data_IF_080542785438
#
_entry.id   IF_080542785438
#
_cell.length_a   1.000
_cell.length_b   1.000
_cell.length_c   1.000
_cell.angle_alpha   90.00
_cell.angle_beta   90.00
_cell.angle_gamma   90.00
#
_symmetry.space_group_name_H-M   'P 1'
#
loop_
_entity.id
_entity.type
_entity.pdbx_description
1 polymer ?
#
# COMPACT_ATOMS: atom_id res chain seq x y z
N UNK A 1 -46.91 88.95 -14.61
CA UNK A 1 -47.10 87.93 -13.27
C UNK A 1 -47.76 86.60 -14.07
N UNK A 2 -46.45 85.79 -15.04
CA UNK A 2 -46.57 84.57 -15.48
C UNK A 2 -46.30 83.78 -14.99
N UNK A 3 -47.45 82.65 -14.56
CA UNK A 3 -46.69 81.50 -14.13
C UNK A 3 -46.66 80.27 -15.03
N UNK A 4 -45.42 79.63 -14.96
CA UNK A 4 -44.80 78.69 -15.46
C UNK A 4 -45.82 77.05 -15.28
N UNK A 5 -46.16 76.21 -15.96
CA UNK A 5 -46.59 74.80 -15.10
C UNK A 5 -44.95 74.07 -14.94
N UNK A 6 -44.76 73.23 -14.13
CA UNK A 6 -44.47 72.45 -13.65
C UNK A 6 -44.69 71.02 -14.46
N UNK A 7 -43.75 70.20 -15.66
CA UNK A 7 -43.78 69.37 -16.20
C UNK A 7 -43.28 67.89 -15.12
N UNK A 8 -44.02 67.02 -14.70
CA UNK A 8 -43.56 66.10 -14.02
C UNK A 8 -43.13 64.89 -14.85
N UNK A 9 -41.99 64.75 -15.33
CA UNK A 9 -41.31 63.52 -15.57
C UNK A 9 -41.46 62.27 -14.57
N UNK A 10 -41.98 61.36 -14.89
CA UNK A 10 -41.78 59.97 -14.58
C UNK A 10 -41.28 58.99 -15.05
N UNK A 11 -40.28 58.93 -14.16
CA UNK A 11 -38.96 57.67 -14.96
C UNK A 11 -39.73 56.54 -14.13
N UNK A 12 -40.07 55.59 -15.13
CA UNK A 12 -40.42 54.20 -14.72
C UNK A 12 -39.24 53.33 -14.66
N UNK A 13 -38.44 53.34 -13.22
CA UNK A 13 -37.37 52.30 -13.05
C UNK A 13 -38.14 50.66 -13.01
N UNK A 14 -38.20 49.92 -14.60
CA UNK A 14 -38.05 48.79 -14.12
C UNK A 14 -36.85 47.80 -13.13
N UNK A 15 -37.35 47.25 -11.87
CA UNK A 15 -36.50 46.19 -11.37
C UNK A 15 -35.59 45.17 -12.78
N UNK A 16 -34.30 45.32 -13.29
CA UNK A 16 -33.80 44.48 -13.65
C UNK A 16 -33.45 43.03 -12.64
N UNK A 17 -34.19 41.87 -12.56
CA UNK A 17 -34.17 40.81 -12.25
C UNK A 17 -32.50 40.22 -12.73
N UNK A 18 -31.32 39.98 -12.48
CA UNK A 18 -30.14 39.23 -12.49
C UNK A 18 -31.07 37.47 -12.00
N UNK A 19 -31.03 37.34 -12.80
CA UNK A 19 -31.22 35.76 -12.21
C UNK A 19 -30.11 34.86 -12.06
N UNK A 20 -29.34 34.95 -10.70
CA UNK A 20 -28.19 34.62 -10.34
C UNK A 20 -28.28 32.54 -11.20
N UNK A 21 -28.12 32.15 -12.35
CA UNK A 21 -28.17 31.02 -12.54
C UNK A 21 -26.93 30.26 -11.94
N UNK A 22 -27.33 29.92 -10.86
CA UNK A 22 -26.76 28.94 -9.94
C UNK A 22 -26.43 27.89 -10.68
N UNK A 23 -25.53 27.44 -11.53
CA UNK A 23 -25.03 26.19 -12.25
C UNK A 23 -24.85 25.41 -10.61
N UNK A 24 -25.97 24.66 -10.64
CA UNK A 24 -25.56 23.47 -9.45
C UNK A 24 -24.26 22.49 -10.85
N UNK A 25 -23.04 22.78 -10.77
CA UNK A 25 -22.05 21.41 -10.98
C UNK A 25 -23.08 20.09 -10.34
N UNK A 26 -23.33 19.12 -11.23
CA UNK A 26 -23.69 18.03 -10.88
C UNK A 26 -22.58 17.52 -10.79
N UNK A 27 -22.39 16.75 -9.27
CA UNK A 27 -20.80 16.47 -8.97
C UNK A 27 -21.52 14.65 -10.08
N UNK A 28 -20.45 14.36 -11.08
CA UNK A 28 -20.79 13.09 -11.84
C UNK A 28 -20.58 12.44 -10.89
N UNK A 29 -21.54 11.43 -11.11
CA UNK A 29 -21.99 10.22 -10.63
C UNK A 29 -20.59 9.30 -10.37
N UNK A 30 -20.52 9.52 -9.06
CA UNK A 30 -18.95 9.05 -8.80
C UNK A 30 -19.50 7.38 -8.54
N UNK A 31 -18.99 6.39 -9.48
CA UNK A 31 -19.12 4.84 -9.51
C UNK A 31 -18.98 4.60 -7.80
N UNK A 32 -20.07 4.46 -7.02
CA UNK A 32 -20.02 3.99 -5.48
C UNK A 32 -20.47 2.77 -5.53
N UNK A 33 -19.12 2.09 -4.87
CA UNK A 33 -19.02 0.41 -5.11
C UNK A 33 -17.75 0.07 -4.26
N UNK A 34 -17.97 -1.57 -4.26
CA UNK A 34 -16.33 -1.96 -4.40
C UNK A 34 -15.42 -1.95 -5.03
N UNK A 35 -13.84 -1.84 -4.75
CA UNK A 35 -12.73 -1.64 -5.41
C UNK A 35 -12.59 -3.04 -5.85
N UNK A 36 -13.04 -3.78 -6.78
CA UNK A 36 -12.65 -5.30 -7.60
C UNK A 36 -11.33 -5.18 -8.32
N UNK A 37 -11.37 -6.36 -8.40
CA UNK A 37 -10.18 -6.22 -9.76
C UNK A 37 -10.43 -5.75 -11.20
N UNK A 38 -11.41 -5.85 -11.39
CA UNK A 38 -12.29 -5.06 -13.13
C UNK A 38 -12.18 -3.81 -12.69
N UNK A 39 -12.59 -3.56 -12.02
CA UNK A 39 -12.54 -1.84 -11.69
C UNK A 39 -11.39 -1.45 -11.53
N UNK A 40 -10.00 -2.06 -10.92
CA UNK A 40 -9.21 -1.18 -10.87
C UNK A 40 -8.36 -1.46 -12.26
N UNK A 41 -9.00 -2.57 -12.75
CA UNK A 41 -8.49 -2.89 -14.75
C UNK A 41 -8.92 -1.20 -15.40
N UNK A 42 -9.78 -1.30 -14.86
CA UNK A 42 -10.63 -0.34 -15.70
C UNK A 42 -10.70 1.25 -15.45
N UNK A 43 -10.25 1.79 -14.05
CA UNK A 43 -10.10 2.69 -13.61
C UNK A 43 -9.47 4.23 -14.63
N UNK A 44 -8.21 3.79 -14.92
CA UNK A 44 -7.67 5.08 -15.87
C UNK A 44 -8.33 5.50 -16.99
N UNK A 45 -9.67 4.69 -17.51
CA UNK A 45 -10.42 5.01 -18.33
C UNK A 45 -12.04 5.88 -17.92
N UNK A 46 -11.91 4.14 -16.91
CA UNK A 46 -13.88 4.98 -16.05
C UNK A 46 -13.93 6.41 -15.06
N UNK A 47 -12.64 5.92 -14.66
CA UNK A 47 -12.69 7.02 -13.14
C UNK A 47 -11.08 7.68 -12.59
N UNK A 48 -10.95 8.53 -13.87
CA UNK A 48 -9.47 9.02 -14.16
C UNK A 48 -9.50 9.85 -12.86
N UNK A 49 -10.18 10.12 -12.21
CA UNK A 49 -10.35 11.10 -11.17
C UNK A 49 -10.11 10.26 -9.64
N UNK A 50 -10.28 8.70 -9.87
CA UNK A 50 -9.76 7.87 -8.64
C UNK A 50 -8.19 7.71 -8.42
N UNK A 51 -8.22 6.64 -7.34
CA UNK A 51 -6.37 6.40 -7.32
C UNK A 51 -6.56 5.17 -6.66
N UNK A 52 -7.39 3.86 -7.37
CA UNK A 52 -7.82 2.59 -6.23
C UNK A 52 -6.92 1.99 -5.70
N UNK A 53 -5.39 2.06 -6.33
CA UNK A 53 -4.19 0.99 -5.44
C UNK A 53 -2.90 1.72 -5.58
N UNK A 54 -1.92 1.17 -4.71
CA UNK A 54 -0.60 1.66 -4.83
C UNK A 54 -0.24 2.57 -5.90
N UNK A 55 -0.24 1.52 -6.91
CA UNK A 55 0.49 2.31 -8.33
C UNK A 55 -0.82 2.96 -9.28
N UNK A 56 -1.77 3.48 -9.11
CA UNK A 56 -3.00 3.74 -9.74
C UNK A 56 -3.45 2.70 -10.29
N UNK A 57 -3.27 1.40 -10.90
CA UNK A 57 -3.98 0.24 -11.36
C UNK A 57 -2.99 -1.06 -11.37
N UNK A 58 -3.12 -2.35 -11.71
CA UNK A 58 -2.32 -3.15 -11.73
C UNK A 58 -0.47 -2.90 -12.41
N UNK A 59 -1.10 -1.81 -13.28
CA UNK A 59 0.34 -2.02 -14.28
C UNK A 59 1.52 -1.03 -13.77
N UNK A 60 1.16 -1.02 -12.34
CA UNK A 60 2.38 0.22 -11.73
C UNK A 60 2.90 1.56 -12.32
N UNK A 61 1.92 1.94 -13.15
CA UNK A 61 2.61 2.86 -13.62
C UNK A 61 2.52 4.60 -13.17
N UNK A 62 1.80 4.34 -12.07
CA UNK A 62 1.32 6.07 -11.44
C UNK A 62 1.32 7.59 -12.18
N UNK A 63 0.31 6.68 -13.31
CA UNK A 63 0.34 8.32 -14.40
C UNK A 63 -1.39 7.98 -14.35
N UNK A 64 -1.74 9.45 -14.33
CA UNK A 64 -3.14 10.12 -14.37
C UNK A 64 -3.26 10.73 -15.70
N UNK A 65 -4.53 10.66 -16.17
CA UNK A 65 -4.64 11.22 -17.33
C UNK A 65 -5.42 12.12 -17.28
N UNK A 66 -5.31 13.02 -16.26
CA UNK A 66 -5.77 14.21 -16.03
C UNK A 66 -5.61 15.52 -16.39
N UNK A 67 -5.68 16.46 -17.18
CA UNK A 67 -5.12 17.27 -17.78
C UNK A 67 -4.80 18.48 -17.41
N UNK A 68 -5.61 18.87 -15.95
CA UNK A 68 -5.89 20.22 -15.79
C UNK A 68 -4.72 20.82 -14.86
N UNK A 69 -3.79 19.66 -14.53
CA UNK A 69 -2.37 20.47 -13.99
C UNK A 69 -1.25 20.10 -15.44
N UNK A 70 -1.16 21.09 -16.02
CA UNK A 70 -0.35 20.78 -17.21
C UNK A 70 0.81 22.00 -16.89
N UNK A 71 1.64 22.26 -18.03
CA UNK A 71 2.48 23.51 -18.18
C UNK A 71 2.22 25.05 -18.07
N UNK A 72 0.77 24.82 -18.94
CA UNK A 72 0.21 26.19 -18.51
C UNK A 72 -0.39 26.60 -17.33
N UNK A 73 -0.83 25.89 -16.61
CA UNK A 73 -1.97 25.66 -15.27
C UNK A 73 -0.90 25.59 -13.93
N UNK A 74 -0.25 25.05 -14.21
CA UNK A 74 0.86 24.85 -13.07
C UNK A 74 1.24 25.89 -12.19
N UNK A 75 1.57 27.33 -12.35
CA UNK A 75 1.94 28.26 -11.92
C UNK A 75 0.76 28.92 -11.04
N UNK A 76 -0.59 28.43 -11.80
CA UNK A 76 -1.42 28.81 -10.72
C UNK A 76 -2.36 27.47 -9.72
N UNK A 77 -1.40 26.76 -9.61
CA UNK A 77 -1.72 25.77 -8.53
C UNK A 77 -1.66 26.37 -6.79
N UNK A 78 -2.64 26.43 -6.47
CA UNK A 78 -3.01 26.85 -4.72
C UNK A 78 -2.84 25.85 -3.72
N UNK A 79 -2.44 25.91 -2.59
CA UNK A 79 -2.76 24.88 -1.66
C UNK A 79 -4.56 24.85 -1.50
N UNK A 80 -5.13 23.92 -1.75
CA UNK A 80 -6.45 23.65 -1.26
C UNK A 80 -7.20 23.97 0.36
N UNK A 81 -6.17 22.39 0.65
CA UNK A 81 -6.73 22.08 2.13
C UNK A 81 -5.03 21.47 2.71
N UNK A 82 -5.01 21.29 4.15
CA UNK A 82 -4.43 20.69 4.99
C UNK A 82 -4.58 20.22 5.87
N UNK A 83 -4.49 18.49 5.91
CA UNK A 83 -5.29 18.45 7.42
C UNK A 83 -3.41 17.89 8.03
N UNK A 84 -3.49 17.47 9.47
CA UNK A 84 -2.69 17.03 10.36
C UNK A 84 -2.90 15.46 10.22
N UNK A 85 -2.04 14.52 10.13
CA UNK A 85 -2.30 12.46 10.02
C UNK A 85 -1.46 12.54 11.15
N UNK A 86 -1.28 12.80 12.42
CA UNK A 86 0.19 12.14 13.32
C UNK A 86 0.56 13.17 13.97
N UNK A 87 1.50 13.00 14.34
CA UNK A 87 3.26 13.71 15.08
C UNK A 87 4.36 13.83 14.76
N UNK A 88 5.08 14.13 14.51
CA UNK A 88 6.53 14.72 14.43
C UNK A 88 7.60 13.07 14.54
N UNK A 89 7.37 12.72 15.02
CA UNK A 89 8.05 11.34 14.97
C UNK A 89 7.54 9.95 14.55
N UNK A 90 7.19 10.41 13.13
CA UNK A 90 7.02 9.32 11.92
C UNK A 90 7.55 9.61 10.90
N UNK A 91 7.29 8.68 9.99
CA UNK A 91 7.98 8.88 8.34
C UNK A 91 6.82 8.27 8.08
N UNK A 92 5.80 9.13 7.20
CA UNK A 92 4.88 9.07 6.18
C UNK A 92 5.20 8.73 4.71
N UNK A 93 5.43 7.61 4.03
CA UNK A 93 5.68 7.21 3.30
C UNK A 93 4.96 6.73 1.96
N UNK A 94 3.62 6.41 2.59
CA UNK A 94 2.47 6.00 1.86
C UNK A 94 1.96 6.82 0.59
N UNK A 95 1.41 5.90 -0.46
CA UNK A 95 0.53 6.85 -1.55
C UNK A 95 -0.70 6.65 -0.98
N UNK A 96 -1.77 8.00 -1.09
CA UNK A 96 -2.81 8.46 -0.61
C UNK A 96 -3.59 7.53 -1.51
N UNK A 97 -4.36 6.37 -1.32
CA UNK A 97 -5.73 5.86 -2.13
C UNK A 97 -7.18 7.11 -2.38
N UNK A 98 -7.31 7.17 -3.46
CA UNK A 98 -8.87 7.61 -3.55
C UNK A 98 -9.99 6.75 -4.24
N UNK A 99 -11.13 7.15 -3.65
CA UNK A 99 -11.67 5.90 -3.96
C UNK A 99 -12.97 6.43 -3.66
N UNK A 100 -14.09 6.73 -4.57
CA UNK A 100 -15.16 7.51 -4.31
C UNK A 100 -15.35 8.98 -3.91
N UNK A 101 -14.65 9.43 -3.75
CA UNK A 101 -14.32 11.16 -3.49
C UNK A 101 -13.60 10.91 -2.21
N UNK A 102 -13.52 10.05 -1.04
CA UNK A 102 -12.56 9.06 -0.19
C UNK A 102 -11.22 9.31 -0.12
N UNK A 103 -10.52 9.99 0.82
CA UNK A 103 -8.97 9.98 0.59
C UNK A 103 -8.46 8.75 1.64
N UNK A 104 -7.80 8.12 1.43
CA UNK A 104 -7.40 6.58 2.51
C UNK A 104 -6.07 6.76 2.58
N UNK A 105 -5.77 7.31 3.97
CA UNK A 105 -3.79 7.40 4.05
C UNK A 105 -3.41 6.80 5.39
N UNK A 106 -2.14 6.48 5.66
CA UNK A 106 -1.35 6.12 7.11
C UNK A 106 -0.82 6.75 7.55
N UNK A 107 -0.95 6.90 8.95
CA UNK A 107 0.42 7.41 9.33
C UNK A 107 1.54 6.41 10.44
N UNK A 108 2.94 6.65 10.20
CA UNK A 108 4.15 6.15 10.25
C UNK A 108 3.74 4.93 11.69
N UNK A 109 3.04 4.66 12.36
CA UNK A 109 2.25 3.97 13.43
C UNK A 109 0.92 3.00 13.19
N UNK A 110 0.67 2.85 11.54
CA UNK A 110 -0.22 2.44 10.70
C UNK A 110 -1.52 2.85 10.81
N UNK A 111 -2.09 4.17 11.92
CA UNK A 111 -3.25 4.68 11.85
C UNK A 111 -4.03 4.75 10.37
N UNK A 112 -5.05 4.37 10.15
CA UNK A 112 -5.80 4.75 9.00
C UNK A 112 -6.74 5.86 9.25
N UNK A 113 -6.43 6.88 7.92
CA UNK A 113 -7.55 7.95 8.32
C UNK A 113 -8.36 8.22 6.65
N UNK A 114 -9.38 7.83 6.72
CA UNK A 114 -9.99 8.20 5.92
C UNK A 114 -11.01 9.70 5.90
N UNK A 115 -10.44 10.68 4.46
CA UNK A 115 -10.67 11.73 4.25
C UNK A 115 -11.61 12.15 3.48
N UNK A 116 -12.26 12.94 3.53
CA UNK A 116 -12.81 13.56 2.37
C UNK A 116 -12.00 15.00 1.31
N UNK A 117 -11.85 13.70 0.05
CA UNK A 117 -10.42 14.35 -0.56
C UNK A 117 -11.06 15.46 -1.36
N UNK A 118 -11.96 16.69 -0.77
CA UNK A 118 -12.28 17.62 -1.63
C UNK A 118 -11.79 18.45 -0.36
N UNK A 119 -12.17 18.64 0.88
CA UNK A 119 -11.74 19.67 2.04
C UNK A 119 -10.93 18.81 2.78
N UNK A 120 -10.31 17.74 2.82
CA UNK A 120 -9.55 17.13 4.23
C UNK A 120 -10.29 16.92 5.29
N UNK A 121 -11.36 17.10 5.39
CA UNK A 121 -12.08 16.68 6.69
C UNK A 121 -11.78 15.59 7.14
N UNK A 122 -11.77 14.76 8.04
CA UNK A 122 -11.31 13.36 9.13
C UNK A 122 -13.27 12.69 8.89
N UNK A 123 -13.31 11.73 7.74
CA UNK A 123 -14.73 10.88 8.31
C UNK A 123 -14.61 9.87 9.47
N UNK A 124 -13.59 9.45 9.29
CA UNK A 124 -13.07 8.17 10.29
C UNK A 124 -11.70 7.82 10.72
N UNK A 125 -11.73 7.70 11.52
CA UNK A 125 -9.82 7.59 11.97
C UNK A 125 -9.94 5.96 12.71
N UNK A 126 -8.93 5.05 12.00
CA UNK A 126 -8.67 3.58 12.96
C UNK A 126 -7.17 3.46 13.65
N UNK A 127 -7.11 3.19 15.03
CA UNK A 127 -5.70 2.88 15.33
C UNK A 127 -5.31 1.72 15.80
N UNK A 128 -4.32 1.53 14.96
CA UNK A 128 -4.39 -0.49 15.81
C UNK A 128 -3.59 -0.36 17.11
N UNK A 129 -3.48 0.50 17.66
CA UNK A 129 -2.98 0.66 19.48
C UNK A 129 -1.81 -0.18 19.25
N UNK A 130 -0.48 0.18 18.04
CA UNK A 130 0.57 -0.52 18.08
C UNK A 130 1.71 -0.28 18.99
N UNK A 131 2.09 -1.52 19.53
CA UNK A 131 2.75 -1.65 20.60
C UNK A 131 4.31 -0.35 20.36
N UNK A 132 4.40 0.40 20.74
CA UNK A 132 5.55 1.86 20.65
C UNK A 132 6.77 0.72 20.36
N UNK A 133 6.56 0.09 21.69
CA UNK A 133 8.58 -0.63 22.44
C UNK A 133 8.92 -1.49 21.31
N UNK A 134 8.20 -1.63 20.04
CA UNK A 134 8.58 -2.97 18.84
C UNK A 134 9.46 -1.79 17.96
N UNK A 135 9.45 -0.11 17.99
CA UNK A 135 10.97 1.06 17.75
C UNK A 135 11.90 0.41 17.43
N UNK A 136 12.80 -0.58 18.91
CA UNK A 136 13.55 -1.04 19.44
C UNK A 136 13.92 -2.11 18.29
N UNK A 137 12.90 -3.02 17.51
CA UNK A 137 13.43 -4.03 17.09
C UNK A 137 13.35 -3.93 15.47
N UNK A 138 12.46 -2.63 15.15
CA UNK A 138 12.79 -2.38 13.64
C UNK A 138 14.33 -1.93 13.44
N UNK A 139 14.59 -1.77 12.08
CA UNK A 139 15.29 -1.07 11.02
C UNK A 139 14.73 0.52 10.76
N UNK A 140 16.08 1.29 10.52
CA UNK A 140 15.92 2.30 9.84
C UNK A 140 14.98 3.58 10.04
N UNK A 141 15.08 3.81 11.35
CA UNK A 141 14.76 5.19 11.96
C UNK A 141 13.33 4.85 12.60
N UNK A 142 12.63 5.95 12.69
CA UNK A 142 11.32 6.30 13.19
C UNK A 142 10.31 5.55 12.61
N UNK A 143 9.40 4.77 13.18
CA UNK A 143 7.92 4.35 12.63
C UNK A 143 7.45 4.79 11.55
N UNK A 144 7.39 3.92 10.60
CA UNK A 144 7.42 4.65 9.22
C UNK A 144 6.14 3.24 8.17
N UNK A 145 5.26 3.81 7.63
CA UNK A 145 4.31 3.18 7.05
C UNK A 145 4.39 3.49 5.30
N UNK A 146 3.89 2.65 4.37
CA UNK A 146 3.95 2.87 2.65
C UNK A 146 2.40 3.04 2.07
N UNK A 147 1.21 2.64 3.06
CA UNK A 147 -0.17 2.84 3.08
C UNK A 147 -0.51 1.88 3.08
N UNK A 148 -1.86 1.94 2.59
CA UNK A 148 -2.80 0.71 2.20
C UNK A 148 -3.23 0.45 1.28
N UNK A 149 -4.26 -0.68 1.39
CA UNK A 149 -4.82 -1.29 0.29
C UNK A 149 -6.10 -1.33 0.58
N UNK A 150 -7.34 -0.71 -1.06
CA UNK A 150 -8.30 -0.75 -0.96
C UNK A 150 -9.65 -2.03 -1.74
N UNK A 151 -9.85 -2.80 -0.84
CA UNK A 151 -10.45 -3.87 -2.04
C UNK A 151 -11.97 -4.23 -1.12
N UNK A 152 -12.88 -4.38 -1.91
CA UNK A 152 -14.08 -5.65 -1.14
C UNK A 152 -14.91 -5.29 -0.57
N UNK A 153 -14.70 -3.77 -0.09
CA UNK A 153 -15.21 -2.94 0.25
C UNK A 153 -14.45 -2.62 2.35
N UNK A 154 -13.21 -3.10 1.55
CA UNK A 154 -12.29 -3.09 3.33
C UNK A 154 -11.11 -2.51 3.09
N UNK A 155 -10.92 -1.51 4.01
CA UNK A 155 -9.12 -1.06 4.01
C UNK A 155 -8.00 -1.97 4.55
N UNK A 156 -7.24 -2.17 3.98
CA UNK A 156 -5.71 -2.86 4.54
C UNK A 156 -4.88 -2.56 4.93
N UNK A 157 -4.27 -2.81 5.82
CA UNK A 157 -2.88 -1.78 6.76
C UNK A 157 -2.22 -3.11 7.28
N UNK A 158 -0.78 -3.17 6.86
CA UNK A 158 0.42 -3.71 7.90
C UNK A 158 0.60 -2.54 8.89
N UNK A 159 0.62 -3.15 9.81
CA UNK A 159 0.91 -2.51 11.30
C UNK A 159 2.54 -2.86 11.69
N UNK A 160 2.86 -1.64 12.40
CA UNK A 160 4.79 -1.68 12.88
C UNK A 160 5.20 -2.86 13.73
N UNK A 161 3.91 -3.69 14.46
CA UNK A 161 4.06 -4.50 15.41
C UNK A 161 3.60 -5.86 14.46
N UNK A 162 3.38 -6.27 13.47
CA UNK A 162 3.82 -7.34 12.51
C UNK A 162 2.05 -7.81 12.63
N UNK A 163 1.23 -7.12 12.14
CA UNK A 163 -0.10 -7.48 12.10
C UNK A 163 -0.55 -7.24 11.24
N UNK A 164 -1.41 -8.00 10.34
CA UNK A 164 -2.47 -7.32 8.76
C UNK A 164 -3.99 -7.60 9.56
N UNK A 165 -4.57 -6.08 9.52
CA UNK A 165 -5.29 -5.73 9.85
C UNK A 165 -6.64 -5.50 8.77
N UNK A 166 -7.75 -5.89 8.56
CA UNK A 166 -8.73 -4.80 7.53
C UNK A 166 -10.08 -4.78 8.64
N UNK A 167 -9.98 -3.18 8.26
CA UNK A 167 -11.09 -2.30 8.90
C UNK A 167 -12.47 -2.13 7.09
N UNK A 168 -13.31 -2.06 7.90
CA UNK A 168 -14.95 -1.44 6.96
C UNK A 168 -14.48 -0.54 6.16
N UNK A 169 -14.30 -0.33 5.23
CA UNK A 169 -14.26 1.18 3.98
C UNK A 169 -14.89 2.85 4.45
N UNK A 170 -16.53 1.86 4.96
CA UNK A 170 -17.74 3.30 5.44
C UNK A 170 -17.34 3.54 6.53
N UNK A 171 -17.01 2.58 7.59
CA UNK A 171 -16.97 2.56 8.88
C UNK A 171 -15.78 3.09 9.81
N UNK A 172 -14.91 2.38 9.05
CA UNK A 172 -13.54 2.35 10.02
C UNK A 172 -13.32 1.59 10.88
N UNK A 173 -14.77 0.65 11.51
CA UNK A 173 -14.93 -0.73 12.10
C UNK A 173 -13.91 -2.25 11.75
N UNK A 174 -13.63 -2.02 12.93
CA UNK A 174 -12.47 -3.62 12.68
C UNK A 174 -13.14 -4.60 12.29
N UNK A 175 -12.94 -5.57 10.94
CA UNK A 175 -13.60 -6.78 10.25
C UNK A 175 -12.30 -8.15 11.30
N UNK A 176 -11.53 -7.41 10.75
CA UNK A 176 -10.52 -8.92 11.25
C UNK A 176 -9.31 -8.28 11.46
N UNK A 177 -8.32 -9.22 12.50
CA UNK A 177 -6.72 -8.34 12.82
C UNK A 177 -5.77 -9.84 12.85
N UNK A 178 -4.93 -10.13 11.99
CA UNK A 178 -4.07 -11.03 12.68
C UNK A 178 -2.51 -11.09 12.25
N UNK A 179 -1.88 -11.47 12.89
CA UNK A 179 -0.88 -11.91 13.29
C UNK A 179 0.15 -12.79 12.10
N UNK A 180 1.11 -11.50 11.35
CA UNK A 180 1.19 -12.42 10.08
C UNK A 180 2.95 -13.14 10.41
N UNK A 181 3.42 -12.81 11.54
CA UNK A 181 4.85 -13.72 12.13
C UNK A 181 4.65 -15.39 12.04
N UNK A 182 5.65 -15.83 11.98
CA UNK A 182 5.35 -17.32 12.15
C UNK A 182 5.98 -17.35 14.18
N UNK A 183 5.65 -18.26 14.91
CA UNK A 183 5.73 -18.32 16.02
C UNK A 183 7.01 -19.10 16.47
N UNK A 184 7.64 -19.97 15.04
CA UNK A 184 8.61 -21.03 15.40
C UNK A 184 10.31 -20.25 15.01
N UNK A 185 10.41 -19.13 16.06
CA UNK A 185 12.08 -19.18 16.54
C UNK A 185 12.64 -18.11 15.47
N UNK A 186 11.78 -17.58 14.44
CA UNK A 186 12.43 -16.36 13.62
C UNK A 186 12.11 -14.68 14.13
N UNK A 187 11.80 -14.56 15.27
CA UNK A 187 11.17 -13.35 15.54
C UNK A 187 10.22 -13.04 14.83
N UNK A 188 9.52 -11.52 15.93
CA UNK A 188 9.19 -10.67 15.41
C UNK A 188 9.36 -9.32 14.52
N UNK A 189 8.61 -9.69 13.34
CA UNK A 189 9.21 -8.88 11.79
C UNK A 189 8.14 -7.72 12.25
N UNK A 190 8.40 -6.56 11.93
CA UNK A 190 7.30 -5.50 11.43
C UNK A 190 7.29 -5.60 10.39
N UNK A 191 5.99 -4.72 9.72
CA UNK A 191 5.65 -4.36 8.36
C UNK A 191 5.78 -3.04 8.27
N UNK A 192 6.08 -2.39 7.05
CA UNK A 192 6.34 -1.07 6.58
C UNK A 192 6.16 -0.79 5.37
N UNK A 193 5.64 -1.91 4.93
CA UNK A 193 4.96 -2.10 3.50
C UNK A 193 3.41 -1.99 3.32
N UNK A 194 3.07 -1.12 1.93
CA UNK A 194 1.81 -1.05 2.00
C UNK A 194 1.40 -2.95 1.31
N UNK A 195 0.32 -3.22 2.07
CA UNK A 195 -0.51 -4.60 1.25
C UNK A 195 -1.17 -4.26 -0.53
N UNK A 196 -1.17 -5.12 -0.64
CA UNK A 196 -1.17 -5.44 -2.39
C UNK A 196 -2.68 -6.44 -2.13
N UNK A 197 -3.93 -5.58 -2.95
CA UNK A 197 -5.04 -6.69 -2.74
C UNK A 197 -5.62 -7.23 -4.33
N UNK A 198 -5.85 -8.34 -4.57
CA UNK A 198 -6.27 -8.72 -5.80
C UNK A 198 -6.76 -9.98 -6.06
N UNK A 199 -7.69 -10.23 -6.57
CA UNK A 199 -7.88 -11.77 -6.74
C UNK A 199 -8.44 -12.48 -5.52
N UNK A 200 -9.03 -11.97 -4.59
CA UNK A 200 -9.73 -12.14 -3.48
C UNK A 200 -8.88 -12.10 -2.45
N UNK A 201 -7.68 -11.75 -2.84
CA UNK A 201 -6.55 -11.80 -1.49
C UNK A 201 -5.58 -11.01 -1.38
N UNK A 202 -5.20 -10.51 -0.28
CA UNK A 202 -4.59 -9.86 0.46
C UNK A 202 -3.46 -10.12 0.36
N UNK A 203 -2.22 -9.72 -0.31
CA UNK A 203 -0.49 -9.84 0.04
C UNK A 203 0.41 -8.96 0.66
N UNK A 204 1.61 -9.23 1.65
CA UNK A 204 1.71 -8.93 2.65
C UNK A 204 3.65 -9.72 2.52
N UNK A 205 4.22 -8.92 2.54
CA UNK A 205 5.76 -9.41 3.18
C UNK A 205 6.41 -8.22 4.30
N UNK A 206 7.32 -8.86 5.11
CA UNK A 206 8.10 -8.25 6.32
C UNK A 206 8.87 -6.95 5.71
N UNK A 207 9.29 -6.43 6.76
CA UNK A 207 10.45 -5.26 6.80
C UNK A 207 11.13 -6.04 7.75
N UNK A 208 12.56 -4.91 8.19
CA UNK A 208 13.55 -5.31 9.14
C UNK A 208 14.42 -6.57 9.17
N UNK A 209 14.61 -7.00 7.29
CA UNK A 209 15.25 -8.21 7.30
C UNK A 209 17.15 -8.35 8.27
N UNK A 210 17.06 -6.90 8.12
CA UNK A 210 18.60 -6.25 8.77
C UNK A 210 18.77 -6.87 10.25
N UNK A 211 17.75 -6.72 10.73
CA UNK A 211 18.10 -7.23 12.36
C UNK A 211 17.51 -8.56 12.81
N UNK A 212 18.68 -9.39 13.50
CA UNK A 212 18.24 -10.29 14.37
C UNK A 212 18.09 -11.40 13.34
N UNK A 213 17.87 -12.99 14.01
CA UNK A 213 17.50 -13.72 13.08
C UNK A 213 16.57 -14.05 12.11
N UNK A 214 16.19 -13.10 11.12
CA UNK A 214 15.18 -12.41 10.48
C UNK A 214 15.08 -13.69 8.98
N UNK A 215 13.76 -14.81 8.70
CA UNK A 215 14.03 -15.10 7.63
C UNK A 215 12.97 -14.84 6.81
N UNK A 216 12.91 -13.75 5.36
CA UNK A 216 12.01 -13.60 4.40
C UNK A 216 11.03 -14.72 4.07
N UNK A 217 9.82 -14.03 4.23
CA UNK A 217 8.52 -14.75 3.62
C UNK A 217 7.60 -13.88 2.81
N UNK A 218 6.69 -13.88 1.76
CA UNK A 218 5.65 -13.43 1.28
C UNK A 218 4.45 -14.43 2.02
N UNK A 219 3.16 -14.07 2.24
CA UNK A 219 2.14 -14.74 2.77
C UNK A 219 0.82 -13.44 1.98
N UNK A 220 -0.37 -14.59 0.98
CA UNK A 220 -1.38 -14.16 1.11
C UNK A 220 -2.49 -14.63 2.05
N UNK A 221 -3.53 -13.91 2.30
CA UNK A 221 -4.78 -14.11 2.94
C UNK A 221 -5.36 -13.93 2.14
N UNK A 222 -6.72 -14.32 2.27
CA UNK A 222 -7.68 -14.48 2.04
C UNK A 222 -8.74 -13.31 2.67
N UNK A 223 -9.19 -12.10 1.64
CA UNK A 223 -9.18 -11.16 1.67
C UNK A 223 -10.69 -10.21 2.77
N UNK A 224 -11.58 -11.49 2.68
CA UNK A 224 -12.68 -11.94 3.36
C UNK A 224 -12.27 -11.78 5.27
N UNK A 225 -11.74 -13.27 5.22
CA UNK A 225 -11.41 -13.82 6.83
C UNK A 225 -10.07 -13.58 7.53
N UNK A 226 -9.18 -13.19 6.80
CA UNK A 226 -7.65 -13.30 7.00
C UNK A 226 -7.58 -14.65 7.12
N UNK A 227 -7.39 -15.35 6.98
CA UNK A 227 -6.97 -17.01 6.62
C UNK A 227 -5.80 -17.00 5.65
N UNK A 228 -4.96 -17.24 5.79
CA UNK A 228 -3.99 -17.72 5.42
C UNK A 228 -4.54 -18.70 4.14
N UNK A 229 -4.05 -18.34 2.58
CA UNK A 229 -3.93 -18.63 1.70
C UNK A 229 -2.82 -19.51 1.10
N UNK A 230 -1.65 -19.00 1.21
CA UNK A 230 -0.61 -19.53 1.04
C UNK A 230 0.43 -18.57 1.69
N UNK A 231 2.12 -18.99 1.94
CA UNK A 231 2.95 -18.40 2.38
C UNK A 231 4.33 -19.18 1.92
N UNK A 232 5.03 -17.89 0.97
CA UNK A 232 6.31 -18.69 0.28
C UNK A 232 7.53 -18.13 1.09
N UNK A 233 8.39 -18.58 1.29
CA UNK A 233 9.53 -18.25 1.95
C UNK A 233 10.56 -17.90 1.07
N UNK A 234 11.74 -16.97 1.04
CA UNK A 234 12.48 -15.98 0.44
C UNK A 234 13.77 -16.80 0.50
N UNK A 235 14.00 -16.96 1.68
CA UNK A 235 15.38 -17.90 2.02
C UNK A 235 15.14 -19.18 2.91
N UNK A 236 15.99 -19.90 2.42
CA UNK A 236 16.17 -21.42 2.89
C UNK A 236 16.31 -21.65 4.09
N UNK A 237 15.31 -22.24 4.85
CA UNK A 237 15.49 -23.21 6.21
C UNK A 237 16.96 -24.22 6.74
N UNK A 238 16.83 -25.03 7.79
CA UNK A 238 17.48 -25.50 8.25
C UNK A 238 17.75 -27.20 7.40
N UNK A 239 18.17 -27.12 6.62
CA UNK A 239 18.70 -28.48 5.65
C UNK A 239 18.12 -29.66 6.52
N UNK A 240 18.75 -29.31 8.02
CA UNK A 240 18.44 -31.01 8.35
C UNK A 240 16.97 -31.17 8.92
N UNK A 241 15.89 -30.01 8.11
CA UNK A 241 14.48 -30.20 8.70
C UNK A 241 13.69 -30.64 7.06
N UNK A 242 12.60 -31.13 6.57
CA UNK A 242 12.25 -30.58 6.12
C UNK A 242 11.65 -29.07 5.00
N UNK A 243 12.01 -29.10 4.01
CA UNK A 243 11.66 -27.87 3.06
C UNK A 243 9.97 -27.16 2.94
N UNK A 244 9.78 -26.27 3.37
CA UNK A 244 8.28 -25.88 3.25
C UNK A 244 7.86 -26.09 1.48
N UNK A 245 8.44 -25.90 1.46
CA UNK A 245 7.89 -26.29 -0.35
C UNK A 245 9.29 -26.24 -1.65
N UNK A 246 9.49 -26.96 -2.18
CA UNK A 246 10.42 -27.42 -3.21
C UNK A 246 11.23 -26.58 -3.98
N UNK A 247 10.96 -25.12 -3.93
CA UNK A 247 11.71 -24.17 -4.62
C UNK A 247 12.86 -23.74 -3.18
N UNK A 248 12.64 -23.82 -1.59
CA UNK A 248 13.36 -23.87 -1.14
C UNK A 248 14.89 -25.05 -1.13
N UNK A 249 14.29 -26.22 -1.25
CA UNK A 249 15.43 -27.56 -1.50
C UNK A 249 16.00 -26.70 -2.60
N UNK A 250 15.97 -26.22 -3.49
CA UNK A 250 16.70 -25.42 -4.49
C UNK A 250 17.63 -24.18 -4.66
N UNK A 251 17.42 -23.50 -3.51
CA UNK A 251 17.83 -22.55 -2.79
C UNK A 251 18.67 -22.76 -2.36
N UNK A 252 18.92 -23.81 -1.45
CA UNK A 252 19.35 -24.52 -0.32
C UNK A 252 20.96 -24.85 -0.55
N UNK A 253 20.89 -25.52 -2.09
CA UNK A 253 22.07 -25.47 -2.97
C UNK A 253 22.88 -24.39 -2.99
N UNK A 254 22.52 -23.49 -3.28
CA UNK A 254 22.97 -21.95 -3.56
C UNK A 254 23.83 -21.31 -2.02
N UNK A 255 24.11 -21.86 -1.10
CA UNK A 255 23.71 -21.49 -0.01
C UNK A 255 25.12 -22.16 0.93
N UNK A 256 26.42 -21.10 1.76
CA UNK A 256 26.78 -22.09 2.47
C UNK A 256 27.01 -22.11 3.78
N UNK A 257 27.75 -22.46 4.34
CA UNK A 257 27.80 -22.62 5.85
C UNK A 257 26.61 -22.64 6.12
N UNK A 258 26.05 -22.44 7.15
CA UNK A 258 24.76 -22.53 8.49
C UNK A 258 24.20 -21.34 8.91
N UNK A 259 23.70 -20.97 7.34
CA UNK A 259 22.92 -19.63 7.58
C UNK A 259 21.21 -19.25 8.24
N UNK A 260 20.78 -20.45 8.11
CA UNK A 260 19.82 -20.78 9.06
C UNK A 260 19.58 -20.01 10.04
N UNK A 261 21.24 -20.51 11.00
CA UNK A 261 21.05 -19.94 12.30
C UNK A 261 20.85 -18.05 12.45
N UNK A 262 21.29 -17.64 11.47
CA UNK A 262 21.19 -15.95 11.03
C UNK A 262 19.86 -15.63 11.00
N UNK A 263 18.89 -16.27 10.09
CA UNK A 263 17.72 -16.64 9.12
C UNK A 263 17.87 -15.77 7.80
N UNK A 264 19.48 -15.15 7.72
CA UNK A 264 19.57 -14.99 5.65
C UNK A 264 18.94 -14.05 5.56
N UNK A 265 17.84 -13.04 6.25
CA UNK A 265 17.17 -11.77 5.54
C UNK A 265 16.42 -12.16 4.35
N UNK A 266 16.39 -11.26 3.46
CA UNK A 266 15.61 -11.99 2.05
C UNK A 266 14.25 -11.06 2.49
N UNK A 267 14.10 -10.29 3.03
CA UNK A 267 13.17 -9.46 3.44
C UNK A 267 11.85 -9.24 2.25
N UNK A 268 10.33 -9.12 1.67
CA UNK A 268 9.84 -8.37 0.78
C UNK A 268 9.20 -7.12 1.35
N UNK A 269 9.59 -5.97 1.52
CA UNK A 269 9.39 -5.33 2.81
C UNK A 269 8.06 -3.77 2.20
N UNK A 270 8.16 -4.09 0.81
CA UNK A 270 7.27 -3.34 -0.20
C UNK A 270 7.36 -3.53 -1.48
N UNK A 271 7.95 -4.20 -2.29
CA UNK A 271 7.78 -4.68 -3.45
C UNK A 271 6.97 -5.73 -3.96
N UNK A 272 6.00 -5.70 -4.06
CA UNK A 272 5.01 -6.48 -4.92
C UNK A 272 4.17 -6.36 -5.56
N UNK A 273 3.55 -6.81 -6.67
CA UNK A 273 3.03 -6.22 -7.90
C UNK A 273 2.41 -7.62 -8.31
N UNK A 274 0.69 -6.88 -8.61
CA UNK A 274 -0.27 -8.44 -8.89
C UNK A 274 -0.06 -7.82 -10.75
N UNK A 275 0.31 -9.08 -11.16
CA UNK A 275 -0.25 -8.86 -12.91
C UNK A 275 -1.60 -9.72 -13.04
N UNK A 276 -2.27 -9.58 -13.58
CA UNK A 276 -3.43 -9.87 -14.10
C UNK A 276 -3.64 -10.86 -15.04
N UNK A 277 -2.40 -10.45 -15.78
CA UNK A 277 -2.93 -11.23 -17.54
C UNK A 277 -1.88 -12.58 -17.27
N UNK A 278 -0.97 -12.93 -16.25
CA UNK A 278 -0.03 -13.73 -15.79
C UNK A 278 -1.02 -14.67 -14.76
N UNK A 279 -1.63 -14.13 -14.02
CA UNK A 279 -2.40 -14.32 -12.40
C UNK A 279 -0.91 -14.76 -11.71
N UNK A 280 -0.36 -13.47 -11.57
CA UNK A 280 1.14 -13.51 -10.84
C UNK A 280 1.50 -12.43 -9.91
N UNK A 281 2.07 -13.27 -9.16
CA UNK A 281 2.36 -12.33 -7.73
C UNK A 281 3.96 -12.00 -8.32
N UNK A 282 4.33 -10.70 -8.74
CA UNK A 282 6.17 -10.13 -8.86
C UNK A 282 6.32 -9.72 -7.16
N UNK A 283 7.36 -10.63 -6.99
CA UNK A 283 7.81 -10.16 -5.46
C UNK A 283 9.40 -10.24 -5.50
N UNK A 284 9.72 -8.30 -5.01
CA UNK A 284 11.34 -7.97 -5.22
C UNK A 284 11.95 -8.47 -3.81
N UNK A 285 12.58 -9.51 -3.71
CA UNK A 285 13.67 -9.73 -2.75
C UNK A 285 14.75 -8.91 -2.28
N UNK A 286 14.81 -8.62 -1.25
CA UNK A 286 15.53 -7.40 -0.32
C UNK A 286 17.01 -8.60 0.13
N UNK A 287 18.14 -7.82 1.06
CA UNK A 287 19.09 -8.12 0.74
C UNK A 287 19.36 -9.08 2.23
N UNK A 288 20.23 -9.67 2.10
CA UNK A 288 20.31 -10.44 3.36
C UNK A 288 21.10 -10.07 4.59
N UNK A 289 20.74 -10.86 5.50
CA UNK A 289 21.55 -10.65 6.82
C UNK A 289 22.13 -11.75 7.47
N UNK A 290 23.33 -12.01 8.49
CA UNK A 290 23.86 -10.73 8.58
C UNK A 290 24.40 -9.99 7.06
N UNK A 291 24.67 -8.66 7.14
CA UNK A 291 25.10 -8.30 6.11
C UNK A 291 26.45 -8.74 5.29
N UNK A 292 27.17 -9.23 5.98
CA UNK A 292 28.46 -9.54 5.60
C UNK A 292 28.95 -10.78 5.27
N UNK A 293 28.59 -10.98 3.84
CA UNK A 293 28.78 -12.76 3.18
C UNK A 293 28.83 -14.05 4.13
N UNK A 294 30.85 -13.55 4.13
CA UNK A 294 31.51 -14.44 4.85
C UNK A 294 30.70 -14.80 6.48
N UNK A 295 30.10 -14.42 6.93
CA UNK A 295 29.16 -14.93 7.92
C UNK A 295 28.29 -15.40 7.81
N UNK A 296 27.30 -14.93 6.86
CA UNK A 296 26.08 -15.27 6.54
C UNK A 296 25.97 -16.58 5.37
N UNK A 297 27.08 -16.78 4.67
CA UNK A 297 26.91 -17.98 3.45
C UNK A 297 28.69 -18.27 3.51
N UNK A 298 29.18 -18.45 4.58
CA UNK A 298 30.72 -18.73 4.08
C UNK A 298 31.00 -19.98 2.83
N UNK A 299 32.05 -19.85 2.30
CA UNK A 299 31.74 -20.51 1.10
C UNK A 299 31.36 -19.89 -0.11
N UNK A 300 30.37 -18.90 -0.25
CA UNK A 300 30.17 -18.47 -1.56
C UNK A 300 28.86 -19.12 -2.17
N UNK A 301 28.52 -18.76 -3.09
CA UNK A 301 26.99 -19.50 -3.84
C UNK A 301 26.18 -18.00 -4.09
N UNK A 302 25.11 -17.94 -4.53
CA UNK A 302 24.55 -17.12 -5.28
C UNK A 302 23.44 -16.92 -4.42
N UNK A 303 23.08 -17.46 -2.99
CA UNK A 303 22.37 -17.07 -2.26
C UNK A 303 20.76 -17.09 -2.26
N UNK A 304 20.47 -17.37 -3.15
CA UNK A 304 18.60 -17.81 -3.75
C UNK A 304 17.73 -18.01 -2.70
N UNK A 305 16.59 -16.67 -2.45
CA UNK A 305 16.65 -15.49 -3.54
C UNK A 305 17.51 -14.24 -3.12
N UNK A 306 18.04 -14.07 -2.26
CA UNK A 306 18.33 -12.63 -1.73
C UNK A 306 18.35 -11.78 -3.73
N UNK A 307 18.36 -10.38 -3.47
CA UNK A 307 18.14 -9.56 -4.50
C UNK A 307 17.52 -10.03 -5.83
N UNK A 308 16.45 -10.60 -5.25
CA UNK A 308 15.65 -11.48 -6.47
C UNK A 308 14.41 -11.02 -7.11
N UNK A 309 14.40 -11.03 -8.20
CA UNK A 309 12.31 -11.23 -8.75
C UNK A 309 11.85 -12.31 -8.43
N UNK A 310 11.22 -12.45 -7.76
CA UNK A 310 10.54 -13.93 -7.91
C UNK A 310 9.10 -13.94 -8.49
N UNK A 311 8.57 -14.57 -9.29
CA UNK A 311 7.00 -14.72 -9.72
C UNK A 311 6.10 -15.64 -9.27
N UNK A 312 5.58 -15.89 -8.80
CA UNK A 312 4.74 -16.79 -8.13
C UNK A 312 3.34 -16.76 -8.73
N UNK A 313 2.51 -18.17 -8.82
CA UNK A 313 1.33 -18.02 -8.97
C UNK A 313 0.41 -17.41 -8.11
N UNK A 314 -0.93 -17.17 -7.82
CA UNK A 314 -1.30 -16.21 -7.23
C UNK A 314 -2.44 -17.15 -6.31
N UNK A 315 -3.16 -18.12 -6.77
CA UNK A 315 -3.95 -19.48 -6.46
C UNK A 315 -2.86 -19.81 -5.35
N UNK A 316 -1.94 -20.83 -5.98
CA UNK A 316 -1.20 -21.70 -5.25
C UNK A 316 0.10 -21.21 -4.94
N UNK A 317 0.69 -19.86 -4.77
CA UNK A 317 1.68 -19.28 -4.34
C UNK A 317 3.32 -20.36 -4.39
N UNK A 318 2.87 -20.48 -5.72
CA UNK A 318 4.20 -21.73 -6.25
C UNK A 318 4.81 -20.78 -7.03
N UNK A 319 6.26 -21.30 -7.55
CA UNK A 319 6.77 -20.30 -8.19
C UNK A 319 6.65 -20.44 -9.76
N UNK A 320 6.73 -19.22 -10.21
CA UNK A 320 6.64 -19.41 -12.15
C UNK A 320 7.76 -19.77 -12.05
N UNK A 321 8.93 -18.57 -11.93
CA UNK A 321 10.03 -18.40 -12.58
C UNK A 321 10.87 -17.74 -11.39
N UNK A 322 12.06 -17.15 -11.46
CA UNK A 322 13.02 -16.29 -10.92
C UNK A 322 13.65 -15.59 -11.46
N UNK A 323 14.26 -14.27 -11.10
CA UNK A 323 15.75 -13.85 -11.62
C UNK A 323 16.01 -12.86 -10.71
N UNK A 324 17.40 -13.34 -10.12
CA UNK A 324 18.64 -12.86 -9.73
C UNK A 324 19.04 -11.53 -10.27
N UNK A 325 18.95 -10.28 -9.73
CA UNK A 325 19.79 -9.48 -10.05
C UNK A 325 21.46 -8.75 -9.91
N UNK A 326 21.86 -9.93 -8.23
CA UNK A 326 22.81 -9.65 -8.03
C UNK A 326 23.25 -11.12 -7.49
N UNK A 327 23.53 -11.73 -8.12
CA UNK A 327 24.04 -13.38 -7.86
C UNK A 327 25.20 -13.18 -6.48
N UNK A 328 25.10 -14.16 -5.40
CA UNK A 328 26.19 -13.37 -4.76
C UNK A 328 26.04 -12.52 -3.91
N UNK A 329 25.07 -11.95 -3.29
CA UNK A 329 25.15 -10.50 -2.74
C UNK A 329 25.94 -10.33 -1.62
N UNK A 330 26.90 -9.16 -0.87
CA UNK A 330 27.60 -8.84 -0.25
C UNK A 330 27.08 -7.64 0.86
#
# INVERSE_FOLDING_TARGET
MTSYPKIGLFLKIAPLFFALICRTIWAADIPQGNVTDSRVINSPSDEPGSWLTYGQNFKEQRFSELTQINTDTIARLGLAWTTQIGDYNMRMQGTPLVVDGVMYVSNGWSVIYALDATTGEEIWKYDPEVDRSYIRLACCGPAHNRGVAVYEGKVFVGTFDGRLIAVNKESGEEVWDVDTWIPEGLGRFNITGAPRAAAGKVYIGQGSGESGHRRGYVTAYDADTGEVSWRFFLVPGDPSQPFEHPEMELAAQTWGGEWWKYGGGGTAWNSLVYDEEFNSLYIGVGNGAPWPREIRSPGGGDDLFLSTIVSVDVETGRMNWYYQTTPGDN
#
